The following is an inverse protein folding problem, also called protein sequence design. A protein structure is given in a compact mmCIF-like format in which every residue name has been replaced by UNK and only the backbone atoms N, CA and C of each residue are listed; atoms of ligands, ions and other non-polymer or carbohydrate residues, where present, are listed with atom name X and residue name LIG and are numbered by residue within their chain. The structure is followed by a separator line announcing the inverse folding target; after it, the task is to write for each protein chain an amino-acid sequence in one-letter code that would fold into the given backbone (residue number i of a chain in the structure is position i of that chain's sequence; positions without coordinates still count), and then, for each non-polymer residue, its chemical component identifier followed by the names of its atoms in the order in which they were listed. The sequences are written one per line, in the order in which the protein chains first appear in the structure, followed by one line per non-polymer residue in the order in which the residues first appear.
data_IF_392566625184
#
_entry.id   IF_392566625184
#
_cell.length_a   1.000
_cell.length_b   1.000
_cell.length_c   1.000
_cell.angle_alpha   90.00
_cell.angle_beta   90.00
_cell.angle_gamma   90.00
#
_symmetry.space_group_name_H-M   'P 1'
#
loop_
_entity.id
_entity.type
_entity.pdbx_description
1 polymer ?
#
# COMPACT_ATOMS: atom_id res chain seq x y z
N UNK A 1 -18.44 -15.78 18.29
CA UNK A 1 -17.95 -14.43 17.80
C UNK A 1 -18.96 -13.61 16.98
N UNK A 2 -18.79 -12.47 18.03
CA UNK A 2 -20.02 -11.64 17.92
C UNK A 2 -19.44 -10.72 16.73
N UNK A 3 -20.57 -10.79 15.88
CA UNK A 3 -20.34 -9.38 14.57
C UNK A 3 -21.51 -8.42 14.90
N UNK A 4 -20.80 -7.04 15.13
CA UNK A 4 -21.98 -5.89 15.73
C UNK A 4 -22.06 -5.07 13.92
N UNK A 5 -23.00 -5.06 13.36
CA UNK A 5 -23.35 -4.18 12.38
C UNK A 5 -24.29 -3.37 13.48
N UNK A 6 -23.92 -1.99 12.87
CA UNK A 6 -24.81 -0.53 13.70
C UNK A 6 -25.73 -0.05 12.46
N UNK A 7 -26.71 -0.50 12.63
CA UNK A 7 -27.41 0.41 11.27
C UNK A 7 -27.70 1.51 12.13
N UNK A 8 -27.95 2.62 11.70
CA UNK A 8 -28.33 3.88 12.37
C UNK A 8 -29.57 4.26 11.59
N UNK A 9 -30.64 3.99 11.81
CA UNK A 9 -32.13 4.83 11.71
C UNK A 9 -32.60 6.14 12.07
N UNK A 10 -32.08 6.74 10.93
CA UNK A 10 -32.57 8.36 11.19
C UNK A 10 -34.38 8.64 11.31
N UNK A 11 -34.86 8.83 11.87
CA UNK A 11 -36.27 9.41 12.28
C UNK A 11 -36.59 10.84 11.46
N UNK A 12 -36.63 11.01 10.95
CA UNK A 12 -37.52 12.79 10.63
C UNK A 12 -38.67 13.04 11.22
N UNK A 13 -38.98 13.30 12.05
CA UNK A 13 -40.49 13.71 12.27
C UNK A 13 -40.85 15.41 11.66
N UNK A 14 -41.54 15.49 10.82
CA UNK A 14 -42.08 16.93 10.35
C UNK A 14 -43.16 17.14 11.40
N UNK A 15 -42.66 18.46 12.06
CA UNK A 15 -44.16 18.57 12.82
C UNK A 15 -44.71 20.47 12.07
N UNK A 16 -45.95 20.12 11.70
CA UNK A 16 -46.31 21.40 10.99
C UNK A 16 -47.19 22.40 12.04
N UNK A 17 -46.29 23.42 12.39
CA UNK A 17 -47.09 24.20 13.46
C UNK A 17 -48.56 24.71 13.14
N UNK A 18 -49.59 24.13 13.68
CA UNK A 18 -51.08 25.25 13.66
C UNK A 18 -50.47 26.71 13.84
N UNK A 19 -50.91 27.65 13.13
CA UNK A 19 -50.71 29.41 13.12
C UNK A 19 -52.10 29.74 14.05
N UNK A 20 -52.33 30.50 14.95
CA UNK A 20 -53.14 30.76 15.80
C UNK A 20 -52.34 32.56 15.28
N UNK A 21 -52.94 33.41 15.16
CA UNK A 21 -52.77 35.04 14.59
C UNK A 21 -53.26 35.18 15.74
N UNK A 22 -51.83 35.82 16.83
CA UNK A 22 -52.63 36.94 17.88
C UNK A 22 -51.80 38.07 17.49
N UNK A 23 -52.36 39.46 17.53
CA UNK A 23 -52.14 40.80 17.07
C UNK A 23 -51.64 41.38 18.08
N UNK A 24 -50.54 41.31 18.48
CA UNK A 24 -49.92 42.28 19.63
C UNK A 24 -48.75 42.78 18.72
N UNK A 25 -48.19 43.67 18.15
CA UNK A 25 -47.19 44.31 18.08
C UNK A 25 -45.70 43.96 19.02
N UNK A 26 -45.40 42.99 19.17
CA UNK A 26 -43.81 42.87 20.25
C UNK A 26 -42.72 43.41 18.86
N UNK A 27 -42.05 44.16 19.46
CA UNK A 27 -40.98 44.30 19.15
C UNK A 27 -39.99 43.20 19.35
N UNK A 28 -39.93 42.22 18.48
CA UNK A 28 -39.05 41.41 18.26
C UNK A 28 -37.82 41.79 18.63
N UNK A 29 -37.06 42.22 19.38
CA UNK A 29 -35.65 42.39 19.29
C UNK A 29 -35.49 41.33 19.03
N UNK A 30 -34.79 41.10 17.93
CA UNK A 30 -33.53 40.20 17.65
C UNK A 30 -32.96 40.03 18.36
N UNK A 31 -32.52 38.70 19.49
CA UNK A 31 -31.23 38.81 20.38
C UNK A 31 -29.99 38.14 19.05
N UNK A 32 -29.47 38.76 19.63
CA UNK A 32 -28.34 38.41 18.22
C UNK A 32 -27.61 37.10 18.51
N UNK A 33 -28.25 36.38 17.74
CA UNK A 33 -27.66 35.16 17.37
C UNK A 33 -26.41 34.36 17.38
N UNK A 34 -25.91 34.45 19.20
CA UNK A 34 -24.61 34.41 19.05
C UNK A 34 -24.51 32.73 18.36
N UNK A 35 -23.40 33.01 17.15
CA UNK A 35 -22.79 31.60 16.61
C UNK A 35 -21.91 31.26 17.19
N UNK A 36 -21.45 30.53 17.66
CA UNK A 36 -20.70 29.50 18.64
C UNK A 36 -19.69 29.18 17.05
N UNK A 37 -18.50 29.37 16.37
CA UNK A 37 -17.61 28.95 15.36
C UNK A 37 -17.29 27.25 15.69
N UNK A 38 -16.97 26.81 17.16
CA UNK A 38 -16.82 25.49 17.20
C UNK A 38 -18.05 23.76 16.78
N UNK A 39 -19.48 24.55 16.39
CA UNK A 39 -20.04 23.68 15.84
C UNK A 39 -20.45 23.55 14.82
N UNK A 40 -20.42 24.57 13.36
CA UNK A 40 -20.16 24.51 12.15
C UNK A 40 -18.66 23.76 11.96
N UNK A 41 -17.63 24.28 12.56
CA UNK A 41 -16.44 23.39 12.54
C UNK A 41 -16.09 22.13 12.78
N UNK A 42 -17.06 21.39 13.53
CA UNK A 42 -17.24 20.08 14.01
C UNK A 42 -18.14 19.38 12.93
N UNK A 43 -19.25 20.15 12.31
CA UNK A 43 -20.15 19.24 11.83
C UNK A 43 -19.05 19.05 10.29
N UNK A 44 -18.60 20.38 9.46
CA UNK A 44 -17.68 20.24 8.66
C UNK A 44 -16.38 18.86 8.78
N UNK A 45 -15.80 18.69 9.93
CA UNK A 45 -14.83 17.59 10.38
C UNK A 45 -15.40 16.76 10.30
N UNK A 46 -16.37 16.30 10.66
CA UNK A 46 -17.49 14.79 10.54
C UNK A 46 -17.61 14.94 9.13
N UNK A 47 -18.23 15.71 8.31
CA UNK A 47 -18.96 15.26 7.27
C UNK A 47 -18.66 17.03 6.47
N UNK A 48 -18.24 17.22 5.21
CA UNK A 48 -17.63 17.85 4.68
C UNK A 48 -18.40 18.85 4.09
N UNK A 49 -18.83 20.32 4.11
CA UNK A 49 -20.16 20.34 3.47
C UNK A 49 -21.09 21.13 4.74
N UNK A 50 -21.58 20.44 5.61
CA UNK A 50 -22.35 19.94 6.57
C UNK A 50 -21.83 21.89 7.39
N UNK A 51 -20.82 22.27 7.83
CA UNK A 51 -20.89 23.42 8.59
C UNK A 51 -21.29 24.51 7.83
N UNK A 52 -21.01 24.80 6.61
CA UNK A 52 -21.15 25.56 5.18
C UNK A 52 -22.82 25.69 5.14
N UNK A 53 -23.66 24.22 5.36
CA UNK A 53 -25.36 24.53 5.31
C UNK A 53 -25.85 24.42 6.32
N UNK A 54 -25.00 24.47 7.43
CA UNK A 54 -25.55 25.16 8.87
C UNK A 54 -25.33 26.58 8.93
N UNK A 55 -24.39 27.18 7.95
CA UNK A 55 -23.94 28.65 7.92
C UNK A 55 -25.00 29.31 6.93
N UNK A 56 -26.05 28.60 6.26
CA UNK A 56 -26.49 29.10 5.06
C UNK A 56 -25.83 29.62 4.09
N UNK A 57 -24.66 29.32 4.12
CA UNK A 57 -23.68 29.58 2.97
C UNK A 57 -23.95 28.92 1.22
N UNK A 58 -23.47 30.01 0.39
CA UNK A 58 -23.68 29.45 -0.74
C UNK A 58 -23.43 27.84 -1.08
N UNK A 59 -25.21 27.10 -1.71
CA UNK A 59 -25.04 25.83 -1.59
C UNK A 59 -23.26 25.16 -2.56
N UNK A 60 -22.89 26.02 -3.74
CA UNK A 60 -21.73 25.45 -4.20
C UNK A 60 -20.70 25.53 -3.53
N UNK A 61 -20.84 26.00 -2.48
CA UNK A 61 -19.48 25.93 -1.54
C UNK A 61 -19.43 24.11 -0.81
N UNK A 62 -20.81 23.58 0.08
CA UNK A 62 -21.32 22.57 -0.01
C UNK A 62 -21.39 21.57 -0.82
N UNK A 63 -21.76 22.20 -2.14
CA UNK A 63 -21.74 20.83 -3.22
C UNK A 63 -20.00 21.02 -3.46
N UNK A 64 -19.04 21.66 -3.93
CA UNK A 64 -17.48 21.45 -3.56
C UNK A 64 -17.09 20.27 -2.99
N UNK A 65 -17.19 20.47 -1.17
CA UNK A 65 -16.38 20.08 -0.17
C UNK A 65 -17.11 18.56 -0.80
N UNK A 66 -18.70 18.60 -1.04
CA UNK A 66 -19.07 16.75 -1.40
C UNK A 66 -18.67 15.98 -2.61
N UNK A 67 -18.69 16.82 -3.28
CA UNK A 67 -17.92 16.23 -4.60
C UNK A 67 -16.41 16.04 -4.21
N UNK A 68 -15.72 16.78 -3.87
CA UNK A 68 -14.25 16.66 -3.64
C UNK A 68 -14.97 14.92 -2.76
N UNK A 69 -15.36 15.03 -1.65
CA UNK A 69 -15.57 13.90 -1.02
C UNK A 69 -16.16 12.81 -1.42
N UNK A 70 -17.02 12.70 -2.46
CA UNK A 70 -17.14 11.50 -3.17
C UNK A 70 -16.12 10.86 -4.56
N UNK A 71 -15.64 12.54 -4.63
CA UNK A 71 -14.77 11.96 -5.76
C UNK A 71 -13.69 11.40 -5.44
N UNK A 72 -12.89 11.30 -4.10
CA UNK A 72 -11.44 11.12 -3.43
C UNK A 72 -12.34 9.71 -2.82
N UNK A 73 -13.53 9.30 -2.63
CA UNK A 73 -13.72 8.01 -2.18
C UNK A 73 -14.01 6.93 -3.27
N UNK A 74 -14.19 7.40 -4.05
CA UNK A 74 -14.84 6.38 -5.02
C UNK A 74 -13.37 6.34 -5.98
N UNK A 75 -12.18 7.38 -6.09
CA UNK A 75 -10.84 7.26 -6.32
C UNK A 75 -10.51 6.12 -5.41
N UNK A 76 -10.22 6.21 -4.53
CA UNK A 76 -9.41 5.53 -3.50
C UNK A 76 -9.78 3.92 -3.75
N UNK A 77 -11.31 3.74 -3.60
CA UNK A 77 -11.73 2.17 -3.80
C UNK A 77 -11.23 2.08 -5.37
N UNK A 78 -11.43 2.42 -6.57
CA UNK A 78 -11.31 1.95 -7.47
C UNK A 78 -9.75 1.69 -7.58
N UNK A 79 -8.86 2.57 -7.32
CA UNK A 79 -7.04 2.28 -7.26
C UNK A 79 -6.76 1.28 -6.76
N UNK A 80 -7.49 1.33 -4.99
CA UNK A 80 -6.90 0.27 -4.27
C UNK A 80 -7.27 -1.07 -4.51
N UNK A 81 -8.73 -1.53 -5.34
CA UNK A 81 -8.80 -2.53 -5.88
C UNK A 81 -8.26 -2.69 -7.25
N UNK A 82 -7.45 -2.06 -7.86
CA UNK A 82 -6.92 -2.13 -9.02
C UNK A 82 -5.21 -2.89 -9.01
N UNK A 83 -4.63 -1.86 -7.42
CA UNK A 83 -3.23 -2.27 -6.80
C UNK A 83 -3.53 -3.72 -6.34
N UNK A 84 -4.77 -3.99 -5.66
CA UNK A 84 -4.68 -5.51 -5.32
C UNK A 84 -4.67 -6.90 -6.52
N UNK A 85 -4.91 -6.36 -7.63
CA UNK A 85 -5.37 -6.86 -8.86
C UNK A 85 -3.92 -7.03 -9.53
N UNK A 86 -3.26 -5.84 -9.42
CA UNK A 86 -2.04 -6.09 -10.01
C UNK A 86 -1.05 -6.94 -9.41
N UNK A 87 -1.24 -6.62 -7.87
CA UNK A 87 -0.47 -6.86 -7.09
C UNK A 87 -0.32 -8.74 -7.07
N UNK A 88 -1.74 -9.25 -6.97
CA UNK A 88 -1.89 -10.93 -7.18
C UNK A 88 -1.24 -11.08 -8.19
N UNK A 89 -1.44 -9.51 -9.64
CA UNK A 89 -0.58 -10.51 -10.50
C UNK A 89 0.86 -10.79 -10.66
N UNK A 90 1.48 -9.82 -9.98
CA UNK A 90 3.12 -9.80 -9.65
C UNK A 90 3.54 -11.15 -9.15
N UNK A 91 2.93 -11.30 -7.88
CA UNK A 91 3.23 -12.05 -7.20
C UNK A 91 3.15 -13.68 -7.70
N UNK A 92 2.05 -13.62 -8.41
CA UNK A 92 1.58 -14.89 -9.22
C UNK A 92 3.19 -15.11 -10.39
N UNK A 93 3.12 -13.96 -11.09
CA UNK A 93 4.71 -14.20 -11.90
C UNK A 93 5.87 -14.52 -11.68
N UNK A 94 5.76 -14.29 -10.07
CA UNK A 94 6.97 -14.05 -9.25
C UNK A 94 6.90 -15.98 -8.96
N UNK A 95 6.02 -16.47 -8.42
CA UNK A 95 5.70 -17.77 -8.18
C UNK A 95 5.61 -18.68 -9.61
N UNK A 96 5.44 -18.46 -10.22
CA UNK A 96 6.16 -19.10 -11.56
C UNK A 96 7.43 -19.18 -12.20
N UNK A 97 8.11 -18.41 -11.69
CA UNK A 97 9.35 -17.71 -12.33
C UNK A 97 10.73 -17.56 -11.89
N UNK A 98 10.41 -17.83 -10.36
CA UNK A 98 11.04 -17.67 -9.47
C UNK A 98 11.06 -19.10 -8.42
N UNK A 99 12.42 -19.65 -8.05
CA UNK A 99 12.29 -20.88 -7.40
C UNK A 99 13.60 -20.64 -6.55
N UNK A 100 13.44 -21.24 -5.49
CA UNK A 100 14.54 -21.33 -4.25
C UNK A 100 15.29 -22.53 -4.65
N UNK A 101 15.29 -23.28 -5.54
CA UNK A 101 16.22 -24.49 -5.36
C UNK A 101 17.48 -23.95 -7.00
N UNK A 102 16.52 -22.99 -7.33
CA UNK A 102 17.45 -22.08 -8.86
C UNK A 102 18.46 -21.94 -8.19
N UNK A 103 17.55 -20.85 -7.19
CA UNK A 103 18.79 -19.93 -6.61
C UNK A 103 20.03 -20.50 -5.81
N UNK A 104 19.60 -21.43 -5.00
CA UNK A 104 20.97 -22.14 -4.40
C UNK A 104 21.77 -23.36 -5.15
N UNK A 105 21.17 -23.58 -6.49
CA UNK A 105 21.93 -24.40 -7.46
C UNK A 105 22.73 -23.42 -8.78
N UNK A 106 22.38 -22.06 -8.92
CA UNK A 106 23.01 -21.65 -9.42
C UNK A 106 24.00 -20.39 -8.41
N UNK A 107 23.81 -20.31 -7.09
CA UNK A 107 24.80 -20.31 -6.17
C UNK A 107 25.89 -21.12 -6.37
N UNK A 108 25.68 -22.28 -6.04
CA UNK A 108 26.74 -23.53 -5.91
C UNK A 108 27.70 -23.67 -8.02
N UNK A 109 26.41 -23.86 -8.78
CA UNK A 109 27.14 -23.79 -9.93
C UNK A 109 26.36 -22.94 -10.72
N UNK A 110 27.55 -21.26 -10.52
CA UNK A 110 27.36 -20.06 -10.96
C UNK A 110 26.87 -20.45 -12.97
N UNK A 111 26.20 -19.51 -13.45
CA UNK A 111 26.08 -19.01 -15.44
C UNK A 111 27.48 -19.04 -15.27
N UNK A 112 28.89 -19.98 -16.02
CA UNK A 112 29.44 -19.94 -16.68
C UNK A 112 30.52 -18.46 -17.94
N UNK A 113 28.83 -18.13 -18.43
CA UNK A 113 29.41 -17.09 -19.24
C UNK A 113 29.75 -15.98 -18.78
N UNK A 114 30.79 -15.04 -19.79
CA UNK A 114 30.99 -13.53 -19.32
C UNK A 114 30.33 -12.74 -20.28
N UNK A 115 29.94 -11.65 -19.94
CA UNK A 115 29.39 -11.06 -20.26
C UNK A 115 29.51 -9.81 -20.49
N UNK A 116 30.02 -8.76 -21.11
CA UNK A 116 30.96 -7.73 -21.46
C UNK A 116 31.91 -7.19 -20.19
N UNK A 117 33.02 -8.77 -20.34
CA UNK A 117 34.33 -8.77 -19.59
C UNK A 117 33.51 -9.04 -17.78
N UNK A 118 32.32 -9.11 -18.02
CA UNK A 118 31.89 -9.63 -16.36
C UNK A 118 31.56 -11.13 -16.13
N UNK A 119 32.24 -11.80 -15.42
CA UNK A 119 31.81 -12.69 -14.95
C UNK A 119 30.84 -13.08 -13.28
N UNK A 120 29.91 -13.81 -13.19
CA UNK A 120 29.33 -14.17 -12.00
C UNK A 120 30.27 -13.55 -10.47
N UNK A 121 31.01 -13.90 -10.44
CA UNK A 121 31.95 -14.02 -9.26
C UNK A 121 32.47 -12.38 -9.31
N UNK A 122 31.86 -11.48 -9.60
CA UNK A 122 32.29 -9.96 -10.00
C UNK A 122 31.22 -9.44 -8.97
N UNK A 123 30.23 -9.77 -9.26
CA UNK A 123 28.83 -9.00 -8.42
C UNK A 123 29.19 -9.62 -6.47
N UNK A 124 29.57 -8.51 -5.82
CA UNK A 124 30.32 -8.95 -4.40
C UNK A 124 28.60 -10.00 -3.99
N UNK A 125 27.26 -9.50 -4.26
CA UNK A 125 25.92 -10.01 -3.75
C UNK A 125 25.81 -11.35 -4.03
N UNK A 126 26.90 -12.21 -5.25
CA UNK A 126 26.38 -13.47 -5.48
C UNK A 126 27.03 -14.44 -4.27
N UNK A 127 28.28 -13.97 -3.92
CA UNK A 127 29.01 -14.36 -3.25
C UNK A 127 28.57 -15.38 -1.87
N UNK A 128 27.51 -15.07 -1.31
CA UNK A 128 26.85 -15.39 -0.28
C UNK A 128 25.20 -15.70 -0.62
N UNK A 129 24.53 -17.00 -0.12
CA UNK A 129 22.86 -17.14 0.27
C UNK A 129 22.77 -16.58 1.27
N UNK A 130 23.56 -16.36 2.15
CA UNK A 130 23.20 -15.98 3.20
C UNK A 130 23.85 -14.49 3.58
N UNK A 131 22.75 -13.56 4.85
CA UNK A 131 23.63 -12.09 4.88
C UNK A 131 22.48 -11.27 5.18
N UNK A 132 22.42 -9.70 5.03
CA UNK A 132 22.13 -9.02 5.55
C UNK A 132 20.32 -8.94 5.68
N UNK A 133 19.59 -9.69 3.86
CA UNK A 133 18.30 -10.51 3.92
C UNK A 133 18.21 -12.02 3.56
N UNK A 134 16.87 -12.33 4.23
CA UNK A 134 16.73 -13.44 4.43
C UNK A 134 15.41 -14.12 3.84
N UNK A 135 14.85 -14.97 3.06
CA UNK A 135 13.44 -15.61 3.50
C UNK A 135 13.58 -16.36 4.30
N UNK A 136 11.87 -16.21 5.06
CA UNK A 136 11.33 -17.14 5.85
C UNK A 136 10.94 -18.79 5.18
N UNK A 137 12.22 -20.00 5.74
CA UNK A 137 11.81 -20.89 5.34
C UNK A 137 10.63 -21.65 6.45
N UNK A 138 9.74 -22.70 6.14
CA UNK A 138 8.97 -23.42 6.87
C UNK A 138 9.02 -24.60 6.56
N UNK A 139 9.54 -25.26 7.78
CA UNK A 139 10.08 -26.94 7.73
C UNK A 139 8.79 -27.46 8.77
N UNK A 140 9.01 -28.63 8.66
CA UNK A 140 8.07 -29.67 8.44
C UNK A 140 8.42 -31.01 8.95
N UNK A 141 8.08 -31.87 9.79
CA UNK A 141 8.48 -33.00 10.37
C UNK A 141 9.67 -33.28 11.34
N UNK A 142 10.60 -33.90 11.37
CA UNK A 142 12.15 -34.01 11.67
C UNK A 142 12.79 -32.82 11.77
N UNK A 143 12.77 -31.70 10.65
CA UNK A 143 13.63 -30.51 10.67
C UNK A 143 12.93 -29.55 11.26
N UNK A 144 11.36 -29.75 11.42
CA UNK A 144 10.84 -28.48 12.35
C UNK A 144 11.10 -29.14 13.79
N UNK A 145 11.11 -30.32 14.46
CA UNK A 145 11.17 -30.73 16.05
C UNK A 145 12.79 -30.17 16.11
N UNK A 146 13.97 -30.53 15.04
CA UNK A 146 14.84 -30.20 15.53
C UNK A 146 15.37 -28.57 15.30
N UNK A 147 15.48 -28.24 14.61
CA UNK A 147 15.58 -26.81 14.06
C UNK A 147 14.57 -25.72 14.30
N UNK A 148 12.94 -25.91 14.57
CA UNK A 148 11.71 -25.37 14.74
C UNK A 148 11.38 -24.94 13.25
N UNK A 149 9.83 -24.19 13.64
CA UNK A 149 8.94 -24.58 12.47
C UNK A 149 9.33 -23.44 11.12
N UNK A 150 9.62 -22.75 11.79
CA UNK A 150 10.10 -21.09 10.81
C UNK A 150 11.57 -20.83 11.09
N UNK A 151 12.64 -20.88 10.04
CA UNK A 151 13.95 -20.49 9.96
C UNK A 151 14.21 -19.53 8.92
N UNK A 152 15.19 -18.52 9.08
CA UNK A 152 15.89 -18.40 7.94
C UNK A 152 16.47 -18.94 6.79
N UNK A 153 16.30 -18.49 5.82
CA UNK A 153 17.09 -18.93 4.49
C UNK A 153 18.67 -18.95 4.77
N UNK A 154 19.69 -18.43 5.40
CA UNK A 154 21.04 -18.73 5.79
C UNK A 154 21.34 -20.09 5.75
N UNK A 155 20.59 -20.57 6.75
CA UNK A 155 20.91 -22.00 6.84
C UNK A 155 20.93 -22.95 6.07
N UNK A 156 20.31 -22.82 4.60
CA UNK A 156 20.63 -23.24 3.43
C UNK A 156 22.37 -23.02 2.94
N UNK A 157 23.18 -21.73 3.04
CA UNK A 157 24.47 -21.98 3.05
C UNK A 157 25.43 -23.12 3.61
N UNK A 158 24.73 -23.60 4.97
CA UNK A 158 25.70 -25.10 5.20
C UNK A 158 24.54 -26.13 4.99
N UNK A 159 22.85 -26.22 4.28
CA UNK A 159 22.12 -27.21 4.27
C UNK A 159 21.45 -27.17 3.12
N UNK A 160 22.16 -27.15 2.07
CA UNK A 160 21.92 -27.13 0.88
C UNK A 160 21.16 -27.93 0.14
N UNK A 161 21.00 -29.04 0.92
CA UNK A 161 20.24 -30.07 0.45
C UNK A 161 18.89 -30.41 0.36
N UNK A 162 18.53 -29.35 1.37
CA UNK A 162 16.88 -28.89 1.95
C UNK A 162 16.27 -28.35 0.87
N UNK A 163 16.80 -28.09 -0.04
CA UNK A 163 15.90 -27.31 -1.49
C UNK A 163 15.20 -28.41 -2.11
N UNK A 164 15.38 -29.36 -1.77
CA UNK A 164 14.90 -30.64 -2.45
C UNK A 164 13.69 -31.24 -1.79
N UNK A 165 13.96 -31.20 -0.64
CA UNK A 165 13.00 -31.75 0.64
C UNK A 165 12.04 -31.03 0.33
N UNK A 166 10.93 -32.24 0.61
CA UNK A 166 9.51 -31.89 0.18
C UNK A 166 9.13 -31.31 1.93
N UNK A 167 10.17 -31.09 3.39
CA UNK A 167 9.47 -30.94 4.41
C UNK A 167 10.05 -29.47 4.62
N UNK A 168 10.74 -28.76 3.40
CA UNK A 168 11.14 -27.88 3.59
C UNK A 168 9.94 -26.49 2.64
N UNK A 169 9.64 -25.49 3.05
CA UNK A 169 9.06 -24.53 1.96
C UNK A 169 9.16 -22.98 1.86
N UNK A 170 9.17 -22.19 1.39
CA UNK A 170 9.44 -20.74 1.54
C UNK A 170 7.92 -20.47 1.74
N UNK A 171 8.23 -19.39 2.83
CA UNK A 171 7.08 -18.43 3.34
C UNK A 171 6.50 -17.41 2.07
N UNK A 172 5.75 -17.56 1.13
CA UNK A 172 5.43 -16.66 0.12
C UNK A 172 4.81 -15.46 1.21
N UNK A 173 5.10 -14.32 1.52
CA UNK A 173 4.94 -13.15 2.24
C UNK A 173 5.09 -11.80 1.02
N UNK A 174 4.77 -10.74 2.27
CA UNK A 174 5.47 -9.54 1.49
C UNK A 174 6.85 -9.39 1.47
N UNK A 175 7.41 -10.19 2.44
CA UNK A 175 8.78 -9.85 2.62
C UNK A 175 9.74 -10.90 1.64
N UNK A 176 8.98 -11.60 1.22
CA UNK A 176 8.92 -13.09 -0.10
C UNK A 176 9.73 -11.82 -1.30
N UNK A 177 8.77 -11.52 -1.66
CA UNK A 177 8.10 -10.78 -2.36
C UNK A 177 9.03 -9.52 -3.15
N UNK A 178 8.93 -8.44 -1.66
CA UNK A 178 10.15 -7.24 -1.82
C UNK A 178 11.38 -8.28 -2.01
N UNK A 179 11.98 -8.98 -1.27
CA UNK A 179 13.13 -9.46 -1.17
C UNK A 179 13.80 -9.92 -2.90
N UNK A 180 12.81 -10.93 -3.43
CA UNK A 180 13.31 -11.71 -4.35
C UNK A 180 13.58 -10.43 -6.09
N UNK A 181 12.57 -9.17 -5.79
CA UNK A 181 12.71 -8.32 -6.46
C UNK A 181 13.72 -7.28 -6.20
N UNK A 182 14.28 -6.44 -4.69
CA UNK A 182 14.82 -5.90 -4.54
C UNK A 182 16.26 -6.14 -4.47
N UNK A 183 16.71 -7.05 -3.77
CA UNK A 183 18.24 -7.86 -3.78
C UNK A 183 18.37 -8.36 -4.30
N UNK A 184 19.72 -7.78 -4.74
CA UNK A 184 20.69 -8.71 -6.21
C UNK A 184 21.33 -9.95 -5.48
N UNK A 185 21.46 -10.27 -4.02
CA UNK A 185 21.50 -11.82 -3.49
C UNK A 185 20.89 -13.07 -3.97
N UNK A 186 19.26 -12.44 -4.25
CA UNK A 186 18.15 -13.55 -4.71
C UNK A 186 18.15 -13.66 -6.15
N UNK A 187 18.76 -13.14 -7.21
CA UNK A 187 18.61 -12.90 -8.78
C UNK A 187 18.67 -14.31 -9.16
N UNK A 188 19.31 -15.47 -8.67
CA UNK A 188 19.47 -16.80 -8.89
C UNK A 188 18.87 -17.23 -8.71
N UNK A 189 17.77 -16.90 -8.39
CA UNK A 189 16.21 -18.06 -8.14
C UNK A 189 15.69 -17.97 -9.42
N UNK A 190 15.71 -16.12 -10.25
CA UNK A 190 14.82 -16.30 -11.79
C UNK A 190 15.37 -17.48 -12.88
N UNK A 191 14.47 -18.36 -13.29
CA UNK A 191 14.23 -18.56 -14.37
C UNK A 191 14.96 -18.90 -15.65
N UNK A 192 15.96 -17.84 -16.12
CA UNK A 192 16.47 -17.22 -16.89
C UNK A 192 17.81 -16.77 -17.12
N UNK A 193 18.15 -16.86 -15.26
CA UNK A 193 18.98 -16.17 -15.15
C UNK A 193 20.37 -17.10 -15.66
N UNK A 194 20.42 -18.80 -15.86
CA UNK A 194 21.83 -18.97 -16.91
C UNK A 194 21.54 -18.51 -18.10
N UNK A 195 20.79 -18.06 -18.86
CA UNK A 195 20.83 -17.81 -20.48
C UNK A 195 21.10 -16.60 -20.48
N UNK A 196 20.39 -15.68 -19.61
CA UNK A 196 19.98 -14.04 -20.20
C UNK A 196 20.71 -13.20 -19.24
N UNK A 197 20.70 -13.22 -17.74
CA UNK A 197 21.30 -12.25 -17.11
C UNK A 197 22.43 -11.15 -17.66
N UNK A 198 22.63 -10.04 -17.22
CA UNK A 198 22.92 -8.89 -17.86
C UNK A 198 23.24 -8.23 -16.63
N UNK A 199 24.19 -6.85 -16.95
CA UNK A 199 24.38 -6.21 -15.44
C UNK A 199 24.50 -4.71 -15.92
N UNK A 200 24.30 -3.62 -14.89
CA UNK A 200 23.85 -2.29 -14.88
C UNK A 200 24.53 -1.80 -14.26
N UNK A 201 25.32 -0.52 -14.09
CA UNK A 201 25.90 0.37 -13.38
C UNK A 201 24.75 1.50 -12.83
N UNK A 202 24.41 1.36 -10.97
CA UNK A 202 23.64 1.67 -10.64
C UNK A 202 24.95 2.85 -9.68
N UNK A 203 24.87 4.44 -10.56
CA UNK A 203 25.41 5.69 -9.37
C UNK A 203 24.30 5.75 -7.85
N UNK A 204 25.44 5.51 -7.11
CA UNK A 204 25.46 6.27 -5.66
C UNK A 204 25.75 7.63 -5.44
N UNK A 205 25.58 8.29 -4.39
CA UNK A 205 25.86 9.47 -3.95
C UNK A 205 27.86 9.48 -3.86
N UNK A 206 28.07 8.62 -3.61
CA UNK A 206 29.60 8.30 -3.42
C UNK A 206 30.12 6.87 -4.06
N UNK A 207 29.29 6.47 -4.89
CA UNK A 207 30.08 5.25 -5.30
C UNK A 207 29.75 4.33 -6.40
N UNK A 208 29.74 3.45 -7.45
CA UNK A 208 29.07 3.27 -9.02
C UNK A 208 28.93 1.62 -8.20
N UNK A 209 27.67 1.50 -7.90
CA UNK A 209 27.07 -0.06 -7.58
C UNK A 209 26.90 -0.89 -9.10
N UNK A 210 27.52 -2.50 -9.14
CA UNK A 210 27.52 -3.02 -10.35
C UNK A 210 25.84 -4.04 -9.89
N UNK A 211 25.20 -3.48 -11.07
CA UNK A 211 23.84 -4.45 -10.52
C UNK A 211 23.38 -5.34 -11.47
N UNK A 212 23.21 -6.85 -10.94
CA UNK A 212 22.48 -8.11 -11.82
C UNK A 212 21.52 -8.08 -12.09
N UNK A 213 20.44 -8.49 -13.08
CA UNK A 213 19.64 -8.81 -13.55
C UNK A 213 19.16 -9.43 -14.69
N UNK A 214 17.90 -9.54 -14.61
CA UNK A 214 17.33 -10.76 -15.57
C UNK A 214 15.83 -10.39 -16.38
N UNK A 215 15.63 -10.64 -17.78
CA UNK A 215 14.73 -10.22 -18.28
C UNK A 215 13.25 -10.29 -17.38
N UNK A 216 13.20 -11.66 -16.82
CA UNK A 216 11.99 -12.02 -15.75
C UNK A 216 11.98 -11.01 -14.73
N UNK A 217 13.28 -10.84 -13.85
CA UNK A 217 13.52 -9.74 -12.76
C UNK A 217 12.91 -8.17 -13.37
N UNK A 218 13.22 -8.40 -14.10
CA UNK A 218 12.59 -6.76 -14.91
C UNK A 218 11.21 -6.53 -14.80
N UNK A 219 10.75 -7.66 -15.48
CA UNK A 219 9.09 -7.33 -15.89
C UNK A 219 8.43 -7.57 -14.51
N UNK A 220 9.31 -8.15 -13.45
CA UNK A 220 8.13 -8.63 -12.21
C UNK A 220 8.74 -6.89 -11.46
N UNK A 221 9.85 -6.60 -11.82
CA UNK A 221 9.77 -4.99 -11.17
C UNK A 221 9.17 -3.87 -11.85
N UNK A 222 8.58 -4.47 -12.89
CA UNK A 222 7.80 -3.47 -13.59
C UNK A 222 6.12 -3.40 -13.39
N UNK A 223 5.91 -4.62 -13.76
CA UNK A 223 4.69 -5.11 -12.58
C UNK A 223 4.50 -4.83 -11.52
N UNK A 224 5.24 -4.72 -10.49
CA UNK A 224 5.49 -4.18 -9.37
C UNK A 224 5.23 -2.62 -9.26
N UNK A 225 6.26 -1.77 -10.12
CA UNK A 225 5.88 -0.78 -9.94
C UNK A 225 4.77 -0.34 -10.58
N UNK A 226 3.73 -0.43 -11.32
CA UNK A 226 2.60 -0.02 -11.83
C UNK A 226 1.72 -0.88 -10.69
N UNK A 227 2.04 -1.46 -9.91
CA UNK A 227 0.85 -1.72 -8.29
C UNK A 227 1.37 -0.41 -7.57
N UNK A 228 2.26 -0.20 -7.52
CA UNK A 228 2.81 0.43 -6.31
C UNK A 228 2.21 2.17 -6.76
N UNK A 229 2.26 2.39 -8.14
CA UNK A 229 1.42 3.67 -8.58
C UNK A 229 0.42 4.09 -8.38
N UNK A 230 -0.54 2.60 -8.73
CA UNK A 230 -1.85 2.61 -8.28
C UNK A 230 -2.07 2.86 -6.76
N UNK A 231 -1.18 1.91 -5.68
CA UNK A 231 -0.86 2.15 -4.53
C UNK A 231 -1.29 3.54 -4.00
N UNK A 232 0.06 4.31 -4.34
CA UNK A 232 0.55 6.01 -4.46
C UNK A 232 -1.10 6.64 -5.01
N UNK A 233 -1.77 6.48 -5.64
CA UNK A 233 -2.66 7.28 -6.25
C UNK A 233 -3.85 7.07 -5.20
N UNK A 234 -4.09 5.74 -4.82
CA UNK A 234 -5.05 5.33 -3.51
C UNK A 234 -4.81 6.11 -2.43
N UNK A 235 -3.51 6.14 -1.79
CA UNK A 235 -3.21 6.98 -0.91
C UNK A 235 -3.13 8.45 -1.08
N UNK A 236 -3.19 8.97 -1.94
CA UNK A 236 -3.14 10.74 -2.37
C UNK A 236 -4.53 10.75 -2.22
N UNK A 237 -5.68 9.81 -2.70
CA UNK A 237 -6.95 10.29 -2.42
C UNK A 237 -7.59 10.22 -1.20
N UNK A 238 -7.29 9.16 -0.13
CA UNK A 238 -7.09 9.65 0.98
C UNK A 238 -6.69 10.70 1.57
N UNK A 239 -5.49 10.80 1.16
CA UNK A 239 -4.50 12.34 1.37
C UNK A 239 -5.75 14.01 1.14
N UNK A 240 -6.17 13.70 0.27
CA UNK A 240 -6.82 14.95 -0.44
C UNK A 240 -8.56 14.62 0.37
N UNK A 241 -9.25 13.65 0.71
CA UNK A 241 -10.07 13.50 1.28
C UNK A 241 -9.51 14.13 3.08
N UNK A 242 -9.13 13.66 3.26
CA UNK A 242 -8.37 14.01 4.81
C UNK A 242 -8.30 15.60 4.87
N UNK A 243 -7.89 16.68 4.00
CA UNK A 243 -7.39 17.88 3.80
C UNK A 243 -9.05 18.60 3.23
N UNK A 244 -9.72 17.89 3.12
CA UNK A 244 -10.95 18.39 2.94
C UNK A 244 -11.93 18.77 4.21
N UNK A 245 -11.55 17.48 4.83
CA UNK A 245 -12.43 17.89 5.97
C UNK A 245 -11.69 18.93 6.84
N UNK A 246 -10.37 19.24 6.35
CA UNK A 246 -9.48 20.29 7.63
C UNK A 246 -10.05 21.30 6.94
N UNK A 247 -10.13 21.74 5.27
CA UNK A 247 -10.36 22.66 4.82
C UNK A 247 -12.28 23.46 5.09
N UNK A 248 -12.88 22.23 4.81
CA UNK A 248 -14.37 22.29 4.89
C UNK A 248 -14.42 23.00 6.39
N UNK A 249 -13.81 21.97 7.13
CA UNK A 249 -13.81 23.08 8.62
C UNK A 249 -13.86 24.55 8.87
N UNK A 250 -12.37 24.39 8.66
CA UNK A 250 -11.81 25.97 8.50
C UNK A 250 -12.60 26.73 7.66
N UNK A 251 -13.46 26.54 6.48
CA UNK A 251 -14.14 27.56 6.07
C UNK A 251 -15.24 27.78 6.74
N UNK A 252 -16.16 27.02 6.84
CA UNK A 252 -17.07 26.87 8.17
C UNK A 252 -16.51 27.91 8.95
N UNK A 253 -15.82 28.22 10.10
CA UNK A 253 -15.18 28.64 10.95
C UNK A 253 -15.66 30.13 10.21
N UNK A 254 -14.74 30.68 8.92
CA UNK A 254 -15.10 32.06 8.37
C UNK A 254 -16.00 32.22 8.00
N UNK A 255 -16.99 31.25 7.98
CA UNK A 255 -18.29 32.03 7.43
C UNK A 255 -19.16 31.96 8.33
N UNK A 256 -19.07 31.57 9.35
CA UNK A 256 -20.09 31.41 10.88
C UNK A 256 -19.72 33.11 11.51
N UNK A 257 -18.19 33.87 11.27
CA UNK A 257 -18.13 34.76 11.69
C UNK A 257 -18.52 36.69 10.61
N UNK A 258 -19.61 36.16 9.71
CA UNK A 258 -20.03 36.95 8.87
C UNK A 258 -21.45 37.51 9.02
#
# INVERSE_FOLDING_TARGET
MLKFFLIFNLFIILAIPLNAQDSTSVVIMDEPEIQYPGKPLIMSLVLPGAGQLYNKSPLWKTAAFVGVEVGSILSWQYFAKKAEGLQDDYESYADLNWNIANWVDNWKNPPGNTIEGMEWDNFSALKHISGTHDLTLHLTGTLADEFGQFVSSDILETHTDWVDSASVSVVRNLHYYENIGKYDQFVGGWEDVKSDWFWDEKKLEDSTELVIKTPMKVDYLDQRYVSNQMKSIAKYSITTLLFNHVFSGLEAVLTSQK
#
